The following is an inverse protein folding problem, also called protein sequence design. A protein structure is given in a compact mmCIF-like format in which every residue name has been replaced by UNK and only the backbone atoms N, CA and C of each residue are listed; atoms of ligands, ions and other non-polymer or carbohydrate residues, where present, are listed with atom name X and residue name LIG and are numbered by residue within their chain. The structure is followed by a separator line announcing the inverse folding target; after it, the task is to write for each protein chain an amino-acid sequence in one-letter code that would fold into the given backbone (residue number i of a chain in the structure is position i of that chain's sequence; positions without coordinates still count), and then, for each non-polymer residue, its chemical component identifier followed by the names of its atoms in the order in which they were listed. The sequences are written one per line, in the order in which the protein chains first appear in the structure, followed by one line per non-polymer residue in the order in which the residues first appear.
data_IF_631086748992
#
_entry.id   IF_631086748992
#
_cell.length_a   1.000
_cell.length_b   1.000
_cell.length_c   1.000
_cell.angle_alpha   90.00
_cell.angle_beta   90.00
_cell.angle_gamma   90.00
#
_symmetry.space_group_name_H-M   'P 1'
#
loop_
_entity.id
_entity.type
_entity.pdbx_description
1 polymer ?
#
# COMPACT_ATOMS: atom_id res chain seq x y z
N UNK A 1 20.54 9.97 3.65
CA UNK A 1 20.45 8.63 2.81
C UNK A 1 21.70 8.06 2.51
N UNK A 2 21.92 6.91 2.70
CA UNK A 2 23.25 6.07 3.12
C UNK A 2 23.64 5.37 1.79
N UNK A 3 22.84 4.99 1.02
CA UNK A 3 23.22 4.32 -0.38
C UNK A 3 22.88 4.83 -1.84
N UNK A 4 23.11 6.50 -1.80
CA UNK A 4 22.25 6.96 -2.89
C UNK A 4 22.14 6.26 -4.38
N UNK A 5 23.18 5.64 -4.79
CA UNK A 5 23.59 5.04 -6.02
C UNK A 5 22.43 3.57 -5.75
N UNK A 6 22.44 2.93 -5.01
CA UNK A 6 21.60 1.74 -4.88
C UNK A 6 20.26 2.43 -4.65
N UNK A 7 19.64 3.11 -4.18
CA UNK A 7 18.52 4.13 -3.89
C UNK A 7 17.58 4.24 -4.83
N UNK A 8 19.08 4.99 -5.88
CA UNK A 8 18.65 5.62 -7.10
C UNK A 8 18.41 4.31 -8.50
N UNK A 9 19.26 3.50 -8.66
CA UNK A 9 18.91 2.03 -8.96
C UNK A 9 17.56 1.73 -8.86
N UNK A 10 16.90 1.24 -7.83
CA UNK A 10 15.88 0.86 -7.22
C UNK A 10 14.99 1.78 -7.96
N UNK A 11 15.10 2.76 -7.71
CA UNK A 11 13.66 3.77 -8.45
C UNK A 11 14.03 3.75 -10.19
N UNK A 12 14.98 4.04 -10.37
CA UNK A 12 15.05 3.94 -12.35
C UNK A 12 14.64 2.28 -12.31
N UNK A 13 14.62 1.34 -11.90
CA UNK A 13 14.75 0.02 -12.40
C UNK A 13 13.36 -1.30 -11.48
N UNK A 14 12.69 0.15 -10.63
CA UNK A 14 11.97 -0.82 -10.03
C UNK A 14 11.83 -1.60 -8.52
N UNK A 15 11.16 -1.44 -7.89
CA UNK A 15 11.00 -2.09 -6.20
C UNK A 15 11.48 -3.68 -7.15
N UNK A 16 10.85 -4.16 -7.46
CA UNK A 16 10.56 -5.73 -7.79
C UNK A 16 11.87 -6.13 -8.83
N UNK A 17 12.50 -4.94 -9.73
CA UNK A 17 13.59 -5.83 -10.72
C UNK A 17 14.87 -5.28 -9.75
N UNK A 18 15.02 -5.36 -8.72
CA UNK A 18 16.44 -5.44 -8.40
C UNK A 18 16.74 -6.11 -7.14
N UNK A 19 18.06 -6.62 -7.11
CA UNK A 19 18.38 -7.71 -5.76
C UNK A 19 19.79 -6.52 -5.23
N UNK A 20 18.90 -6.79 -4.23
CA UNK A 20 19.67 -6.06 -2.75
C UNK A 20 20.41 -6.90 -1.88
N UNK A 21 21.79 -6.74 -1.34
CA UNK A 21 22.27 -7.44 -0.33
C UNK A 21 21.30 -7.45 0.85
N UNK A 22 21.12 -8.42 1.57
CA UNK A 22 20.54 -8.26 2.87
C UNK A 22 20.71 -7.39 3.83
N UNK A 23 22.33 -7.42 3.73
CA UNK A 23 23.09 -6.25 4.75
C UNK A 23 22.82 -4.69 4.73
N UNK A 24 22.12 -4.35 3.23
CA UNK A 24 21.87 -3.09 3.35
C UNK A 24 20.39 -3.16 2.89
N UNK A 25 19.37 -4.03 2.63
CA UNK A 25 18.49 -3.82 2.46
C UNK A 25 17.60 -3.15 2.80
N UNK A 26 17.33 -3.08 4.37
CA UNK A 26 16.60 -2.40 5.45
C UNK A 26 16.90 -1.46 5.09
N UNK A 27 17.87 -0.48 4.58
CA UNK A 27 18.27 0.79 4.48
C UNK A 27 17.89 1.35 3.15
N UNK A 28 18.45 0.41 1.84
CA UNK A 28 18.37 1.19 0.81
C UNK A 28 16.86 1.28 0.24
N UNK A 29 16.13 -0.04 1.05
CA UNK A 29 14.65 -0.07 0.46
C UNK A 29 13.53 0.52 1.24
N UNK A 30 14.01 1.54 2.85
CA UNK A 30 13.18 1.97 3.29
C UNK A 30 13.63 3.37 3.08
N UNK A 31 14.84 3.53 2.59
CA UNK A 31 15.12 5.07 2.14
C UNK A 31 14.45 5.03 0.58
N UNK A 32 14.58 4.04 -0.26
CA UNK A 32 13.63 4.16 -1.36
C UNK A 32 12.05 4.37 -1.36
N UNK A 33 11.37 3.67 -0.37
CA UNK A 33 10.22 3.84 -0.23
C UNK A 33 9.55 5.10 0.62
N UNK A 34 10.76 5.88 0.93
CA UNK A 34 10.32 7.47 1.37
C UNK A 34 10.68 8.15 0.61
N UNK A 35 11.19 7.89 -0.46
CA UNK A 35 11.12 9.09 -2.25
C UNK A 35 10.05 8.67 -2.43
N UNK A 36 9.70 7.13 -2.64
CA UNK A 36 8.44 6.96 -3.41
C UNK A 36 7.37 7.93 -2.75
N UNK A 37 7.27 7.70 -1.60
CA UNK A 37 6.02 8.47 -0.94
C UNK A 37 5.79 9.96 -1.26
N UNK A 38 7.03 10.54 -1.11
CA UNK A 38 7.42 12.06 -0.95
C UNK A 38 6.96 12.25 -2.75
N UNK A 39 6.92 11.24 -3.55
CA UNK A 39 6.93 11.64 -4.79
C UNK A 39 5.46 11.08 -5.41
N UNK A 40 4.26 10.16 -4.25
CA UNK A 40 3.17 10.18 -4.21
C UNK A 40 3.11 8.79 -5.03
N UNK A 41 3.90 8.29 -5.18
CA UNK A 41 4.22 6.50 -5.76
C UNK A 41 3.90 5.33 -4.78
N UNK A 42 2.80 5.83 -4.22
CA UNK A 42 2.47 5.20 -2.85
C UNK A 42 1.91 3.57 -3.22
N UNK A 43 2.01 3.08 -4.15
CA UNK A 43 2.03 1.78 -4.09
C UNK A 43 3.54 1.02 -4.63
N UNK A 44 4.26 1.83 -4.68
CA UNK A 44 5.86 0.81 -4.64
C UNK A 44 6.19 1.35 -3.90
N UNK A 45 5.88 2.26 -3.18
CA UNK A 45 6.42 3.01 -1.78
C UNK A 45 6.17 1.56 -0.63
N UNK A 46 5.06 1.32 -0.61
CA UNK A 46 4.64 0.40 0.02
C UNK A 46 5.29 -0.92 -0.17
N UNK A 47 5.82 -1.41 -1.54
CA UNK A 47 6.17 -2.60 -2.23
C UNK A 47 7.65 -2.48 -1.71
N UNK A 48 8.37 -1.45 -1.48
CA UNK A 48 9.72 -0.88 -0.99
C UNK A 48 10.09 -1.38 1.06
N UNK A 49 9.09 -0.96 1.35
CA UNK A 49 8.87 -0.90 2.37
C UNK A 49 8.59 -2.75 2.98
N UNK A 50 7.90 -3.44 2.48
CA UNK A 50 7.92 -4.75 2.55
C UNK A 50 9.10 -5.42 1.87
N UNK A 51 9.54 -5.11 0.83
CA UNK A 51 10.93 -5.66 0.92
C UNK A 51 12.06 -5.64 2.18
N UNK A 52 12.11 -3.85 2.75
CA UNK A 52 12.57 -3.56 3.60
C UNK A 52 12.78 -4.35 5.04
N UNK A 53 11.52 -5.67 4.91
CA UNK A 53 10.47 -5.92 6.17
C UNK A 53 10.55 -4.78 7.46
N UNK A 54 10.17 -3.46 6.79
CA UNK A 54 9.90 -2.01 7.61
C UNK A 54 8.24 -2.30 7.63
N UNK A 55 8.07 -3.22 8.56
CA UNK A 55 6.58 -2.96 9.44
C UNK A 55 6.01 -2.07 10.06
N UNK A 56 7.23 -1.14 10.36
CA UNK A 56 6.62 -0.27 11.40
C UNK A 56 6.46 0.90 10.26
N UNK A 57 6.81 1.69 9.51
CA UNK A 57 6.61 2.43 8.49
C UNK A 57 5.49 1.94 7.60
N UNK A 58 5.13 0.63 7.00
CA UNK A 58 4.03 0.07 6.41
C UNK A 58 2.70 0.36 7.31
N UNK A 59 2.47 0.47 8.43
CA UNK A 59 1.47 0.71 9.23
C UNK A 59 1.04 2.26 9.86
N UNK A 60 2.71 2.98 9.90
CA UNK A 60 2.24 4.10 10.04
C UNK A 60 2.16 5.33 8.96
N UNK A 61 2.34 4.82 7.66
CA UNK A 61 2.05 5.16 6.34
C UNK A 61 0.70 5.06 6.09
N UNK A 62 0.32 4.12 6.46
CA UNK A 62 -0.72 3.50 6.06
C UNK A 62 -2.32 4.28 6.99
N UNK A 63 -2.00 4.32 8.28
CA UNK A 63 -2.78 5.22 9.06
C UNK A 63 -2.55 6.65 8.98
N UNK A 64 -1.66 6.99 8.27
CA UNK A 64 -1.18 8.91 7.89
C UNK A 64 -2.30 9.12 6.54
N UNK A 65 -2.15 8.11 5.84
CA UNK A 65 -3.03 8.09 4.51
C UNK A 65 -4.73 7.58 5.00
N UNK A 66 -4.77 6.89 5.34
CA UNK A 66 -6.01 7.05 6.18
C UNK A 66 -7.02 8.10 6.69
N UNK A 67 -5.60 9.15 7.21
CA UNK A 67 -6.37 10.13 8.00
C UNK A 67 -6.42 11.35 7.14
N UNK A 68 -5.91 11.08 5.73
CA UNK A 68 -5.74 11.95 4.87
C UNK A 68 -7.14 11.85 3.92
N UNK A 69 -8.00 10.49 4.09
CA UNK A 69 -8.99 10.56 3.22
C UNK A 69 -8.39 9.23 2.07
N UNK A 70 -7.22 8.88 2.04
CA UNK A 70 -6.86 8.52 1.02
C UNK A 70 -6.57 6.96 1.10
N UNK A 71 -8.15 6.44 1.28
CA UNK A 71 -8.45 5.34 1.61
C UNK A 71 -7.67 3.93 1.15
N UNK A 72 -7.60 3.71 -0.41
CA UNK A 72 -7.26 3.24 -2.14
C UNK A 72 -5.52 3.33 -1.72
N UNK A 73 -4.97 4.12 -1.50
CA UNK A 73 -3.53 4.72 -0.76
C UNK A 73 -3.37 3.65 0.48
N UNK A 74 -3.69 3.94 1.72
CA UNK A 74 -3.91 3.75 2.63
C UNK A 74 -3.58 1.82 2.85
N UNK A 75 -4.73 1.02 1.59
CA UNK A 75 -4.86 -0.36 1.48
C UNK A 75 -3.37 -0.68 0.87
N UNK A 76 -3.02 -0.09 0.02
CA UNK A 76 -1.64 -0.61 -0.26
C UNK A 76 -0.43 -1.27 0.29
N UNK A 77 -0.59 -0.85 1.68
CA UNK A 77 0.25 -0.33 2.72
C UNK A 77 -0.01 -1.92 3.86
N UNK A 78 -1.32 -1.63 4.29
CA UNK A 78 -1.73 -2.80 5.17
C UNK A 78 -2.03 -4.20 4.53
N UNK A 79 -2.16 -4.67 2.95
CA UNK A 79 -1.72 -5.60 1.80
C UNK A 79 -0.77 -6.12 2.46
N UNK A 80 0.79 -5.51 2.53
CA UNK A 80 1.74 -5.86 2.99
C UNK A 80 1.93 -6.18 4.25
N UNK A 81 1.21 -6.03 5.17
CA UNK A 81 0.74 -6.08 6.60
C UNK A 81 0.01 -7.54 7.21
N UNK A 82 -0.57 -7.94 5.98
CA UNK A 82 -1.79 -8.82 5.84
C UNK A 82 -2.84 -8.40 7.37
N UNK A 83 -3.06 -7.27 7.31
CA UNK A 83 -4.14 -6.62 7.88
C UNK A 83 -5.66 -6.72 7.30
N UNK A 84 -6.10 -7.74 7.02
CA UNK A 84 -7.30 -7.45 6.42
C UNK A 84 -8.60 -6.75 6.91
N UNK A 85 -8.48 -6.99 8.69
CA UNK A 85 -9.02 -5.64 9.16
C UNK A 85 -8.96 -4.11 9.29
N UNK A 86 -8.31 -4.27 8.58
CA UNK A 86 -7.74 -2.19 7.97
C UNK A 86 -8.44 -2.16 6.48
N UNK A 87 -7.79 -3.19 5.30
CA UNK A 87 -8.26 -3.56 4.45
C UNK A 87 -9.63 -3.43 4.25
N UNK A 88 -10.59 -4.04 5.39
CA UNK A 88 -12.24 -3.80 4.91
C UNK A 88 -12.24 -2.46 5.51
N UNK A 89 -12.05 -1.61 6.55
CA UNK A 89 -11.93 -0.42 6.92
C UNK A 89 -11.59 0.51 5.99
N UNK A 90 -10.82 0.16 4.91
CA UNK A 90 -10.78 1.13 3.47
C UNK A 90 -12.16 1.09 2.57
N UNK A 91 -11.99 -0.64 2.86
CA UNK A 91 -12.93 -0.70 1.69
C UNK A 91 -14.78 0.09 2.24
N UNK A 92 -14.77 -0.22 3.26
CA UNK A 92 -16.14 0.84 4.10
C UNK A 92 -15.88 2.06 3.80
N UNK A 93 -14.34 2.81 4.20
CA UNK A 93 -14.30 4.25 3.83
C UNK A 93 -14.77 4.42 2.45
N UNK A 94 -14.05 4.14 1.39
CA UNK A 94 -14.44 4.12 0.20
C UNK A 94 -16.27 4.43 -0.17
N UNK A 95 -16.29 2.83 0.81
CA UNK A 95 -18.06 2.72 0.26
C UNK A 95 -18.84 4.14 0.50
N UNK A 96 -18.23 4.77 1.69
CA UNK A 96 -19.08 5.70 2.73
C UNK A 96 -18.87 7.20 2.27
N UNK A 97 -17.52 7.14 1.49
CA UNK A 97 -17.43 8.35 0.31
C UNK A 97 -17.90 7.91 -1.25
N UNK A 98 -18.38 7.31 -1.51
CA UNK A 98 -19.29 7.04 -2.89
C UNK A 98 -18.48 6.67 -3.96
N UNK A 99 -17.06 5.94 -3.07
CA UNK A 99 -16.27 5.53 -4.07
C UNK A 99 -16.33 3.98 -4.14
N UNK A 100 -17.66 3.53 -4.79
CA UNK A 100 -17.96 2.26 -4.36
C UNK A 100 -17.42 1.01 -5.28
N UNK A 101 -16.49 1.21 -6.66
CA UNK A 101 -15.88 0.69 -7.38
C UNK A 101 -14.65 -0.02 -6.60
N UNK A 102 -13.72 1.26 -6.20
CA UNK A 102 -12.53 1.41 -4.98
C UNK A 102 -13.06 0.20 -3.57
N UNK A 103 -14.30 0.09 -3.52
CA UNK A 103 -14.87 -0.65 -1.79
C UNK A 103 -14.84 -1.56 -2.40
N UNK A 104 -15.33 -2.36 -4.33
CA UNK A 104 -15.52 -3.63 -4.53
C UNK A 104 -13.86 -4.53 -4.53
N UNK A 105 -12.97 -3.57 -4.87
CA UNK A 105 -12.04 -3.53 -5.31
C UNK A 105 -11.28 -4.26 -4.24
N UNK A 106 -11.28 -3.38 -3.33
CA UNK A 106 -10.88 -3.46 -1.92
C UNK A 106 -11.42 -5.38 -0.99
N UNK A 107 -12.65 -5.24 -1.16
CA UNK A 107 -13.43 -6.17 -0.47
C UNK A 107 -13.47 -7.57 -1.50
N UNK A 108 -12.56 -7.69 -2.91
CA UNK A 108 -12.28 -8.48 -3.66
C UNK A 108 -10.36 -8.59 -2.74
N UNK A 109 -10.03 -8.23 -2.43
CA UNK A 109 -8.66 -8.06 -1.89
C UNK A 109 -8.66 -8.96 -0.65
N UNK A 110 -9.81 -8.93 0.21
CA UNK A 110 -10.31 -9.29 1.70
C UNK A 110 -11.33 -10.81 1.61
N UNK A 111 -11.75 -10.91 -0.07
CA UNK A 111 -12.53 -11.96 -0.04
C UNK A 111 -13.80 -12.17 -0.10
N UNK A 112 -13.96 -10.43 0.90
CA UNK A 112 -15.57 -10.38 1.38
C UNK A 112 -16.60 -10.36 0.40
N UNK A 113 -16.97 -11.90 0.01
CA UNK A 113 -18.45 -12.00 -0.66
C UNK A 113 -19.23 -11.77 -0.44
N UNK A 114 -19.92 -11.30 0.72
CA UNK A 114 -21.35 -10.53 1.60
C UNK A 114 -21.40 -9.05 0.70
N UNK A 115 -20.50 -8.20 0.93
CA UNK A 115 -20.24 -6.95 0.76
C UNK A 115 -19.97 -6.76 -0.92
N UNK A 116 -19.27 -7.87 -1.19
CA UNK A 116 -19.09 -7.67 -2.93
C UNK A 116 -20.21 -7.81 -3.91
N UNK A 117 -21.42 -8.57 -3.24
CA UNK A 117 -22.57 -9.33 -3.12
C UNK A 117 -23.78 -7.59 -3.19
N UNK A 118 -23.83 -7.29 -2.11
CA UNK A 118 -24.16 -5.94 -1.88
C UNK A 118 -24.16 -4.73 -2.86
N UNK A 119 -22.77 -4.51 -3.08
CA UNK A 119 -22.70 -3.77 -3.78
C UNK A 119 -22.71 -3.99 -5.32
N UNK A 120 -22.75 -5.39 -5.31
CA UNK A 120 -23.50 -5.33 -7.04
C UNK A 120 -24.81 -5.47 -7.08
N UNK A 121 -25.62 -5.65 -5.69
CA UNK A 121 -27.07 -5.63 -6.19
C UNK A 121 -27.96 -4.01 -5.74
N UNK A 122 -26.86 -3.31 -5.31
CA UNK A 122 -27.30 -2.09 -5.02
C UNK A 122 -26.91 -1.10 -5.70
N UNK A 123 -25.71 -1.36 -6.20
CA UNK A 123 -25.32 -0.39 -7.62
C UNK A 123 -24.62 -0.83 -8.80
N UNK A 124 -24.91 -2.05 -9.01
CA UNK A 124 -24.80 -2.33 -10.25
C UNK A 124 -23.34 -2.62 -10.50
N UNK A 125 -22.42 -2.54 -9.71
CA UNK A 125 -21.31 -2.66 -10.26
C UNK A 125 -20.32 -4.06 -10.55
#
# INVERSE_FOLDING_TARGET
MQYPAIVSLILQKGVDNVSIPESISFQAFSEAGSLLLKENHYKEAAKAYAKANNTLELIKTGDWLMQQVMYKEASYFYVFCNDESKIDTCAHACMNSGSVNEAKDLFQVTNNHAMIQFLMDNFGI
#
